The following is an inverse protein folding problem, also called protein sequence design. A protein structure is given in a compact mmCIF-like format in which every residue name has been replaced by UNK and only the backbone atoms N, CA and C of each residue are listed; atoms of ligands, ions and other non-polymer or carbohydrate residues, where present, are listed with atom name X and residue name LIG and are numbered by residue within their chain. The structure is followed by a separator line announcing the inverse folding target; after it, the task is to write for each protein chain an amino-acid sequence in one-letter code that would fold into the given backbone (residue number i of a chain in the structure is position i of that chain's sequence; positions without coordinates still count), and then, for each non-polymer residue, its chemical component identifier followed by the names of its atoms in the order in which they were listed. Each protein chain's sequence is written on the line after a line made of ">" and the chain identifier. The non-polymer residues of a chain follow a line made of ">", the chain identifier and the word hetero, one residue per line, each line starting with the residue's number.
data_IF_286962950316
#
_entry.id   IF_286962950316
#
_cell.length_a   1.000
_cell.length_b   1.000
_cell.length_c   1.000
_cell.angle_alpha   90.00
_cell.angle_beta   90.00
_cell.angle_gamma   90.00
#
_symmetry.space_group_name_H-M   'P 1'
#
loop_
_entity.id
_entity.type
_entity.pdbx_description
1 polymer ?
#
# COMPACT_ATOMS: atom_id res chain seq x y z
N UNK A 1 -14.86 8.73 -6.94
CA UNK A 1 -14.48 8.19 -8.17
C UNK A 1 -13.22 6.88 -7.48
N UNK A 2 -12.85 5.28 -8.49
CA UNK A 2 -12.42 4.67 -7.23
C UNK A 2 -11.14 4.66 -7.99
N UNK A 3 -9.75 4.69 -7.15
CA UNK A 3 -8.53 4.56 -7.19
C UNK A 3 -8.11 3.75 -8.09
N UNK A 4 -7.21 3.94 -9.21
CA UNK A 4 -7.08 2.91 -10.40
C UNK A 4 -5.45 3.36 -10.32
N UNK A 5 -4.74 2.22 -10.52
CA UNK A 5 -3.46 2.48 -10.61
C UNK A 5 -2.93 2.03 -11.90
N UNK A 6 -2.35 2.13 -12.83
CA UNK A 6 -1.60 1.37 -13.52
C UNK A 6 0.06 1.11 -13.65
N UNK A 7 0.44 0.32 -13.77
CA UNK A 7 2.17 -0.05 -13.75
C UNK A 7 2.70 -0.21 -15.26
N UNK A 8 3.33 0.31 -15.57
CA UNK A 8 3.88 -0.26 -16.81
C UNK A 8 5.48 -0.03 -17.05
N UNK A 9 5.91 -1.11 -17.65
CA UNK A 9 7.46 -1.14 -18.45
C UNK A 9 7.82 0.14 -18.70
N UNK A 10 9.07 0.40 -18.92
CA UNK A 10 9.91 1.32 -19.54
C UNK A 10 9.40 1.82 -21.55
N UNK A 11 9.16 0.19 -21.88
CA UNK A 11 8.79 0.23 -23.41
C UNK A 11 7.22 0.40 -23.55
N UNK A 12 6.60 1.01 -22.14
CA UNK A 12 4.98 1.04 -22.37
C UNK A 12 4.18 0.25 -22.21
N UNK A 13 4.88 -1.32 -21.78
CA UNK A 13 3.81 -2.50 -21.76
C UNK A 13 3.35 -2.10 -20.31
N UNK A 14 2.02 -2.15 -20.53
CA UNK A 14 1.30 -3.28 -19.15
C UNK A 14 2.03 -4.14 -18.44
N UNK A 15 1.95 -3.61 -16.92
CA UNK A 15 2.78 -5.14 -16.30
C UNK A 15 1.49 -5.58 -15.51
N UNK A 16 0.81 -4.62 -14.58
CA UNK A 16 -0.60 -4.92 -13.74
C UNK A 16 -1.15 -3.30 -13.59
N UNK A 17 -2.33 -3.62 -13.05
CA UNK A 17 -3.10 -3.01 -12.94
C UNK A 17 -3.69 -3.19 -11.23
N UNK A 18 -4.35 -2.24 -10.61
CA UNK A 18 -4.45 -2.07 -9.27
C UNK A 18 -5.60 -0.80 -9.00
N UNK A 19 -6.97 -1.46 -8.62
CA UNK A 19 -7.86 -1.01 -8.54
C UNK A 19 -8.41 -0.95 -6.94
N UNK A 20 -9.50 -0.18 -6.78
CA UNK A 20 -10.35 -0.25 -5.56
C UNK A 20 -11.53 -0.86 -6.04
N UNK A 21 -11.57 -1.57 -4.99
CA UNK A 21 -13.28 -2.15 -5.10
C UNK A 21 -13.66 -1.56 -3.79
N UNK A 22 -14.09 -0.59 -3.41
CA UNK A 22 -15.72 0.01 -2.52
C UNK A 22 -16.32 0.51 -3.08
N UNK A 23 -17.85 -0.04 -2.58
CA UNK A 23 -18.76 0.56 -2.95
C UNK A 23 -18.97 2.24 -1.96
N UNK A 24 -18.60 3.18 -3.54
CA UNK A 24 -18.81 4.23 -2.89
C UNK A 24 -19.74 5.40 -1.97
N UNK A 25 -20.82 4.31 -1.92
CA UNK A 25 -22.14 5.01 -0.79
C UNK A 25 -21.53 5.05 0.34
N UNK A 26 -20.42 4.13 0.84
CA UNK A 26 -20.13 4.06 2.41
C UNK A 26 -19.11 5.06 3.27
N UNK A 27 -18.70 5.66 1.81
CA UNK A 27 -17.59 6.66 2.03
C UNK A 27 -18.62 7.96 2.60
N UNK A 28 -19.49 8.19 2.41
CA UNK A 28 -20.14 9.51 2.46
C UNK A 28 -21.33 9.12 3.90
N UNK A 29 -21.36 7.72 4.59
CA UNK A 29 -22.17 7.49 5.80
C UNK A 29 -21.06 7.04 6.81
N UNK A 30 -20.13 6.99 6.67
CA UNK A 30 -18.98 6.36 8.16
C UNK A 30 -17.82 7.06 8.32
N UNK A 31 -17.42 7.93 7.00
CA UNK A 31 -16.29 8.44 6.97
C UNK A 31 -15.10 7.68 6.88
N UNK A 32 -13.95 8.34 7.74
CA UNK A 32 -12.52 7.31 7.81
C UNK A 32 -12.17 6.17 8.32
N UNK A 33 -13.70 5.23 8.46
CA UNK A 33 -14.12 4.10 9.31
C UNK A 33 -13.82 2.90 8.47
N UNK A 34 -13.65 2.67 6.70
CA UNK A 34 -13.71 1.86 5.77
C UNK A 34 -12.37 1.46 5.44
N UNK A 35 -11.94 -0.03 5.43
CA UNK A 35 -10.82 -0.79 4.96
C UNK A 35 -11.48 -1.09 3.35
N UNK A 36 -10.32 -0.13 2.74
CA UNK A 36 -9.77 0.25 1.25
C UNK A 36 -9.19 -1.79 1.14
N UNK A 37 -9.89 -2.03 0.19
CA UNK A 37 -9.50 -3.21 -0.64
C UNK A 37 -9.10 -2.56 -2.51
N UNK A 38 -7.77 -3.14 -2.54
CA UNK A 38 -6.92 -2.76 -3.89
C UNK A 38 -6.77 -4.21 -4.30
N UNK A 39 -7.65 -4.42 -5.23
CA UNK A 39 -7.46 -5.69 -6.41
C UNK A 39 -6.38 -5.22 -7.45
N UNK A 40 -5.37 -6.44 -7.64
CA UNK A 40 -4.52 -6.40 -7.90
C UNK A 40 -4.75 -7.29 -9.68
N UNK A 41 -4.64 -6.87 -11.14
CA UNK A 41 -4.51 -7.81 -11.81
C UNK A 41 -3.58 -7.30 -12.82
N UNK A 42 -2.85 -8.94 -13.55
CA UNK A 42 -1.94 -8.88 -14.97
C UNK A 42 -3.03 -9.30 -16.27
N UNK A 43 -2.43 -9.56 -16.91
CA UNK A 43 -2.82 -9.71 -18.44
C UNK A 43 -3.00 -11.47 -17.94
N UNK A 44 -2.75 -12.46 -16.93
CA UNK A 44 -3.31 -13.84 -16.95
C UNK A 44 -4.33 -13.79 -15.95
N UNK A 45 -4.96 -12.32 -15.40
CA UNK A 45 -6.38 -12.64 -14.37
C UNK A 45 -5.72 -12.10 -13.19
N UNK A 46 -6.28 -12.14 -12.46
CA UNK A 46 -6.30 -11.64 -10.79
C UNK A 46 -5.22 -12.08 -10.23
N UNK A 47 -3.97 -11.34 -9.99
CA UNK A 47 -2.68 -11.55 -8.83
C UNK A 47 -3.35 -11.88 -7.26
N UNK A 48 -4.08 -10.79 -7.07
CA UNK A 48 -4.63 -11.01 -5.45
C UNK A 48 -5.40 -9.16 -5.07
N UNK A 49 -4.69 -9.57 -3.59
CA UNK A 49 -5.85 -8.06 -3.14
C UNK A 49 -4.94 -7.65 -1.96
N UNK A 50 -4.66 -6.22 -1.74
CA UNK A 50 -4.56 -5.63 -0.58
C UNK A 50 -5.66 -5.17 0.19
N UNK A 51 -5.86 -5.42 1.43
CA UNK A 51 -6.80 -4.96 2.15
C UNK A 51 -6.45 -3.97 3.89
N UNK A 52 -6.85 -2.81 3.45
CA UNK A 52 -6.18 -2.18 5.02
C UNK A 52 -7.21 -2.84 6.20
N UNK A 53 -6.12 -2.87 7.23
CA UNK A 53 -6.96 -3.52 8.40
C UNK A 53 -7.04 -1.92 9.20
N UNK A 54 -8.53 -1.69 9.51
CA UNK A 54 -8.66 -0.48 10.79
C UNK A 54 -8.26 -0.36 11.63
N UNK A 55 -8.07 0.38 12.51
CA UNK A 55 -7.26 0.01 13.79
C UNK A 55 -6.40 1.70 13.93
N UNK A 56 -5.35 1.97 15.45
CA UNK A 56 -4.79 2.83 15.84
C UNK A 56 -3.40 3.00 15.31
N UNK A 57 -3.38 1.86 14.00
CA UNK A 57 -1.73 1.52 13.32
C UNK A 57 -1.86 1.64 11.70
N UNK A 58 -1.46 1.72 11.25
CA UNK A 58 -1.28 1.64 9.43
C UNK A 58 -1.14 -0.11 9.55
N UNK A 59 -1.65 -0.72 8.89
CA UNK A 59 -1.70 -2.08 8.52
C UNK A 59 -2.24 -2.86 7.54
N UNK A 60 -1.80 -3.01 7.09
CA UNK A 60 -2.29 -3.88 5.57
C UNK A 60 -1.98 -5.43 5.38
N UNK A 61 -3.03 -6.24 5.37
CA UNK A 61 -2.93 -7.38 4.39
C UNK A 61 -2.85 -7.81 3.20
N UNK A 62 -2.21 -8.63 2.57
CA UNK A 62 -1.73 -8.77 1.49
C UNK A 62 -2.21 -10.41 1.34
N UNK A 63 -3.21 -10.58 0.12
CA UNK A 63 -3.39 -11.98 -0.25
C UNK A 63 -3.36 -11.95 -1.85
N UNK A 64 -2.80 -13.51 -1.96
CA UNK A 64 -2.92 -14.00 -3.20
C UNK A 64 -3.89 -15.13 -3.16
N UNK A 65 -3.71 -15.89 -4.59
CA UNK A 65 -4.77 -17.31 -4.42
C UNK A 65 -4.75 -18.04 -3.62
N UNK A 66 -3.74 -17.92 -2.55
CA UNK A 66 -3.37 -18.88 -1.55
C UNK A 66 -3.77 -18.58 -0.18
N UNK A 67 -4.27 -17.40 -0.15
CA UNK A 67 -4.58 -16.83 1.22
C UNK A 67 -3.26 -15.90 1.60
N UNK A 68 -3.20 -15.14 2.88
CA UNK A 68 -2.47 -14.12 3.29
C UNK A 68 -1.16 -14.55 2.88
N UNK A 69 -0.50 -13.93 2.20
CA UNK A 69 1.10 -14.48 1.95
C UNK A 69 1.95 -12.92 2.46
N UNK A 70 1.44 -12.08 3.41
CA UNK A 70 2.25 -10.86 3.78
C UNK A 70 1.14 -10.17 4.44
N UNK A 71 1.93 -9.58 5.60
CA UNK A 71 1.43 -8.24 6.57
C UNK A 71 2.50 -7.28 6.49
N UNK A 72 1.65 -6.21 6.12
CA UNK A 72 2.29 -4.69 6.26
C UNK A 72 2.14 -3.77 7.25
N UNK A 73 3.14 -3.64 8.09
CA UNK A 73 3.04 -3.04 9.79
C UNK A 73 3.51 -1.62 9.87
N UNK A 74 2.95 -0.42 9.54
CA UNK A 74 3.41 0.92 10.15
C UNK A 74 3.90 0.58 11.29
N UNK A 75 4.64 1.67 11.64
CA UNK A 75 5.02 2.41 13.53
C UNK A 75 3.79 2.51 14.08
N UNK A 76 3.96 2.41 15.71
CA UNK A 76 2.86 2.49 16.28
C UNK A 76 2.34 4.07 16.46
N UNK A 77 1.29 4.46 16.20
CA UNK A 77 0.69 6.47 15.85
C UNK A 77 1.61 7.20 16.82
N UNK A 78 1.98 7.75 17.16
CA UNK A 78 2.30 9.01 17.64
C UNK A 78 1.01 9.76 18.49
N UNK A 79 1.24 9.97 19.22
CA UNK A 79 -0.18 9.82 20.51
C UNK A 79 -0.86 11.72 20.01
N UNK A 80 -0.60 12.11 19.06
CA UNK A 80 -1.28 13.27 18.69
C UNK A 80 -2.26 13.22 17.41
N UNK A 81 -2.71 12.00 16.59
CA UNK A 81 -3.21 11.96 15.10
C UNK A 81 -2.12 11.83 14.28
N UNK A 82 -2.51 11.07 13.09
CA UNK A 82 -1.61 10.15 12.12
C UNK A 82 -0.97 11.33 11.44
N UNK A 83 0.59 11.11 11.69
CA UNK A 83 1.60 11.75 10.68
C UNK A 83 2.07 10.87 10.03
N UNK A 84 1.96 11.32 8.56
CA UNK A 84 2.84 10.27 7.56
C UNK A 84 4.04 10.25 7.71
N UNK A 85 4.61 10.92 8.39
CA UNK A 85 6.07 10.62 8.90
C UNK A 85 6.52 9.30 9.04
N UNK A 86 5.97 8.56 9.52
CA UNK A 86 5.93 7.57 10.27
C UNK A 86 6.62 5.96 9.58
N UNK A 87 7.87 6.72 9.14
CA UNK A 87 8.16 4.77 8.85
C UNK A 87 9.85 4.78 9.41
N UNK A 88 10.15 3.29 9.19
CA UNK A 88 10.54 2.49 8.17
C UNK A 88 8.49 1.74 8.52
N UNK A 89 7.90 1.13 7.09
CA UNK A 89 6.50 0.13 7.46
C UNK A 89 7.55 -1.11 7.42
N UNK A 90 7.04 -1.96 8.12
CA UNK A 90 7.81 -3.17 8.56
C UNK A 90 6.68 -4.72 7.55
N UNK A 91 7.76 -5.71 6.61
CA UNK A 91 6.86 -6.78 6.05
C UNK A 91 6.76 -7.97 6.91
N UNK A 92 5.66 -8.80 7.09
CA UNK A 92 5.84 -9.72 8.30
C UNK A 92 5.68 -11.16 7.27
N UNK A 93 5.89 -12.42 7.82
CA UNK A 93 4.96 -13.64 6.91
C UNK A 93 4.29 -13.96 7.85
N UNK A 94 3.24 -15.07 7.42
CA UNK A 94 2.19 -15.48 8.40
C UNK A 94 2.64 -15.63 9.97
N UNK A 95 4.31 -16.52 9.85
CA UNK A 95 4.29 -17.01 11.13
C UNK A 95 4.97 -16.13 11.79
N UNK A 96 5.08 -14.97 11.37
CA UNK A 96 5.18 -13.20 12.68
C UNK A 96 7.07 -12.86 12.30
N UNK A 97 7.55 -13.74 11.48
CA UNK A 97 8.98 -13.47 11.15
C UNK A 97 9.22 -12.02 10.17
N UNK A 98 9.82 -11.06 10.46
CA UNK A 98 10.26 -9.61 9.57
C UNK A 98 10.87 -10.34 7.97
N UNK A 99 10.29 -10.26 6.97
CA UNK A 99 10.98 -10.77 5.86
C UNK A 99 11.03 -9.64 4.77
N UNK A 100 11.03 -8.06 5.10
CA UNK A 100 10.81 -7.18 4.38
C UNK A 100 10.43 -5.81 5.00
N UNK A 101 11.04 -4.74 4.00
CA UNK A 101 10.89 -3.20 4.61
C UNK A 101 10.51 -2.83 3.59
N UNK A 102 9.12 -1.19 4.02
CA UNK A 102 8.85 -0.02 2.93
C UNK A 102 9.03 1.14 3.41
N UNK A 103 10.20 1.96 3.26
CA UNK A 103 10.38 3.17 3.46
C UNK A 103 10.29 4.28 2.31
N UNK A 104 9.35 5.20 3.40
CA UNK A 104 9.62 6.09 2.41
C UNK A 104 10.87 7.51 2.76
N UNK A 105 11.46 7.78 1.60
CA UNK A 105 12.86 8.36 1.44
C UNK A 105 11.94 9.75 1.59
N UNK A 106 12.08 10.96 2.39
CA UNK A 106 11.66 11.94 2.74
C UNK A 106 13.46 12.72 2.47
N UNK A 107 13.30 13.06 1.78
CA UNK A 107 14.43 14.06 1.32
C UNK A 107 14.85 15.16 2.15
N UNK A 108 14.67 15.42 3.63
CA UNK A 108 14.82 16.29 4.39
C UNK A 108 13.94 17.36 4.74
N UNK A 109 14.13 17.72 5.81
CA UNK A 109 13.14 18.88 6.32
C UNK A 109 12.74 20.22 5.54
N UNK A 110 13.74 20.52 4.78
CA UNK A 110 13.43 21.43 4.08
C UNK A 110 13.48 21.52 2.62
N UNK A 111 12.92 20.32 1.63
CA UNK A 111 12.82 19.87 0.22
C UNK A 111 10.92 20.03 0.19
N UNK A 112 10.29 20.88 1.42
CA UNK A 112 8.51 20.48 0.99
C UNK A 112 8.73 20.96 -0.15
N UNK A 113 9.20 22.07 -0.94
CA UNK A 113 8.91 22.69 -1.81
C UNK A 113 9.30 22.72 -3.41
N UNK A 114 9.47 21.66 -3.82
CA UNK A 114 10.49 21.14 -4.87
C UNK A 114 10.20 20.65 -5.68
N UNK A 115 9.35 19.08 -4.92
CA UNK A 115 8.73 18.23 -5.86
C UNK A 115 7.43 17.33 -5.42
N UNK A 116 6.29 16.85 -5.80
CA UNK A 116 5.37 17.06 -4.91
C UNK A 116 5.19 15.31 -5.61
N UNK A 117 6.73 14.75 -5.30
CA UNK A 117 6.89 12.77 -5.41
C UNK A 117 7.14 12.63 -4.54
N UNK A 118 6.71 12.09 -3.80
CA UNK A 118 7.12 10.63 -3.10
C UNK A 118 7.67 9.56 -3.53
N UNK A 119 8.62 9.42 -2.42
CA UNK A 119 9.95 8.37 -3.05
C UNK A 119 9.75 7.20 -2.07
N UNK A 120 9.82 6.18 -2.83
CA UNK A 120 8.98 4.88 -1.68
C UNK A 120 10.23 3.69 -1.96
N UNK A 121 10.88 3.17 -1.24
CA UNK A 121 11.91 2.18 -1.11
C UNK A 121 11.30 0.68 -0.70
N UNK A 122 11.44 -0.34 -1.51
CA UNK A 122 10.65 -1.37 -1.09
C UNK A 122 11.67 -2.73 -1.36
N UNK A 123 12.03 -3.02 0.30
CA UNK A 123 12.49 -4.29 0.20
C UNK A 123 11.71 -5.66 0.17
N UNK A 124 12.05 -5.98 -0.92
CA UNK A 124 11.00 -7.66 -1.17
C UNK A 124 11.62 -8.47 -0.03
N UNK A 125 10.93 -9.80 0.16
CA UNK A 125 11.12 -10.82 0.97
C UNK A 125 12.21 -11.61 -0.22
N UNK A 126 13.24 -12.20 0.39
CA UNK A 126 14.16 -12.82 -0.43
C UNK A 126 13.63 -13.92 -1.69
N UNK A 127 12.36 -15.12 -1.24
CA UNK A 127 12.07 -15.60 -2.52
C UNK A 127 10.82 -15.38 -2.72
N UNK A 128 10.40 -13.86 -2.73
CA UNK A 128 8.66 -13.45 -3.22
C UNK A 128 8.91 -13.72 -5.17
N UNK A 129 7.86 -13.78 -5.59
CA UNK A 129 8.10 -14.19 -6.79
C UNK A 129 7.34 -12.99 -7.34
N UNK A 130 7.46 -12.89 -8.63
CA UNK A 130 6.84 -11.35 -9.42
C UNK A 130 5.68 -10.69 -8.69
N UNK A 131 4.73 -11.48 -9.01
CA UNK A 131 3.28 -11.27 -8.54
C UNK A 131 3.21 -11.21 -7.15
N UNK A 132 3.89 -11.57 -6.11
CA UNK A 132 3.94 -11.72 -4.52
C UNK A 132 4.74 -9.67 -4.96
N UNK A 133 5.62 -9.73 -5.54
CA UNK A 133 6.32 -8.14 -5.62
C UNK A 133 5.55 -7.25 -6.25
N UNK A 134 4.33 -7.32 -7.13
CA UNK A 134 3.19 -6.69 -7.57
C UNK A 134 2.41 -6.65 -6.56
N UNK A 135 1.55 -7.14 -5.69
CA UNK A 135 1.28 -7.06 -4.70
C UNK A 135 1.68 -6.09 -3.63
N UNK A 136 2.98 -6.17 -3.18
CA UNK A 136 3.68 -5.59 -2.55
C UNK A 136 3.61 -3.90 -3.14
N UNK A 137 4.20 -4.00 -3.97
CA UNK A 137 4.10 -2.66 -4.79
C UNK A 137 2.86 -1.55 -4.62
N UNK A 138 1.89 -2.56 -4.97
CA UNK A 138 0.33 -2.20 -4.43
C UNK A 138 -0.07 -1.69 -3.04
N UNK A 139 0.37 -1.87 -2.35
CA UNK A 139 0.59 -1.66 -1.07
C UNK A 139 0.88 -0.17 -0.72
N UNK A 140 2.40 0.19 -1.10
CA UNK A 140 2.97 0.95 -1.55
C UNK A 140 1.80 2.50 -2.35
N UNK A 141 0.89 2.06 -3.30
CA UNK A 141 -0.21 3.22 -3.26
C UNK A 141 -1.30 3.49 -2.88
N UNK A 142 -1.25 2.09 -1.98
CA UNK A 142 -2.67 2.32 -0.78
C UNK A 142 -2.06 3.18 0.39
N UNK A 143 -0.48 2.67 0.76
CA UNK A 143 -0.04 3.68 1.91
C UNK A 143 0.15 5.09 1.49
N UNK A 144 0.46 5.67 -0.07
CA UNK A 144 0.39 6.74 -0.16
C UNK A 144 -0.80 7.31 0.18
N UNK A 145 -2.24 6.50 -0.71
CA UNK A 145 -3.28 7.20 -0.70
C UNK A 145 -3.77 7.58 1.17
N UNK A 146 -3.92 6.38 1.74
CA UNK A 146 -4.42 6.56 2.86
C UNK A 146 -3.93 7.68 4.04
N UNK A 147 -2.40 7.56 3.83
CA UNK A 147 -1.66 8.64 4.53
C UNK A 147 -1.42 10.19 4.52
N UNK A 148 -1.55 10.32 2.48
CA UNK A 148 -0.91 11.86 2.36
C UNK A 148 -1.99 12.16 1.36
N UNK A 149 -2.98 11.39 0.82
CA UNK A 149 -3.90 12.01 -0.11
C UNK A 149 -5.51 12.49 0.86
N UNK A 150 -5.53 13.85 0.83
CA UNK A 150 -6.95 14.63 1.60
C UNK A 150 -7.73 14.06 1.16
N UNK A 151 -8.87 13.53 1.55
CA UNK A 151 -10.28 13.11 1.58
C UNK A 151 -10.96 14.67 1.73
N UNK A 152 -10.73 15.27 0.76
CA UNK A 152 -12.28 16.57 0.87
C UNK A 152 -13.43 16.51 1.42
#
# INVERSE_FOLDING_TARGET
>A
MSNMFDVYTSSGKLLFSAYERSPCLYRFVYGRQHGLTLHVTDGDGQIGYVSQICGTRLQFDVFDSTGRVARVVGPKCCALGCCGCCFPTKIYSNDGEQTGVITKHFGGFFKELCTNADVFHVEFPTDMKARGKALLLSTVFLIDYVAFEDVN
#
